data_IF_249688126571
#
_entry.id   IF_249688126571
#
_cell.length_a   1.000
_cell.length_b   1.000
_cell.length_c   1.000
_cell.angle_alpha   90.00
_cell.angle_beta   90.00
_cell.angle_gamma   90.00
#
_symmetry.space_group_name_H-M   'P 1'
#
loop_
_entity.id
_entity.type
_entity.pdbx_description
1 polymer ?
#
# COMPACT_ATOMS: atom_id res chain seq x y z
N UNK A 1 -49.18 49.12 -31.76
CA UNK A 1 -49.67 48.01 -32.75
C UNK A 1 -48.64 47.33 -31.03
N UNK A 2 -49.34 46.94 -29.38
CA UNK A 2 -48.53 46.04 -29.09
C UNK A 2 -48.51 44.33 -29.36
N UNK A 3 -46.86 43.88 -29.37
CA UNK A 3 -46.65 42.75 -29.64
C UNK A 3 -47.17 42.06 -28.43
N UNK A 4 -48.13 41.47 -28.68
CA UNK A 4 -48.76 39.80 -27.72
C UNK A 4 -47.88 38.84 -27.81
N UNK A 5 -46.62 38.88 -26.45
CA UNK A 5 -46.02 37.81 -25.89
C UNK A 5 -47.05 36.48 -25.98
N UNK A 6 -46.55 35.10 -26.67
CA UNK A 6 -47.17 34.18 -26.22
C UNK A 6 -47.02 33.31 -24.97
N UNK A 7 -47.99 32.82 -24.56
CA UNK A 7 -48.45 32.57 -23.34
C UNK A 7 -47.12 31.19 -23.00
N UNK A 8 -46.00 31.05 -22.37
CA UNK A 8 -45.00 30.02 -21.85
C UNK A 8 -45.88 28.94 -21.43
N UNK A 9 -46.52 28.28 -22.09
CA UNK A 9 -47.43 27.34 -21.11
C UNK A 9 -46.56 26.52 -20.42
N UNK A 10 -47.42 26.84 -19.04
CA UNK A 10 -47.22 26.24 -17.40
C UNK A 10 -46.66 24.71 -17.73
N UNK A 11 -47.16 24.09 -18.55
CA UNK A 11 -47.42 22.38 -19.09
C UNK A 11 -45.58 22.38 -19.42
N UNK A 12 -44.86 22.95 -20.31
CA UNK A 12 -43.16 22.99 -20.62
C UNK A 12 -42.67 23.13 -19.56
N UNK A 13 -42.71 24.06 -18.88
CA UNK A 13 -42.13 24.36 -17.37
C UNK A 13 -42.45 23.33 -16.53
N UNK A 14 -43.52 22.33 -16.11
CA UNK A 14 -43.55 21.70 -15.48
C UNK A 14 -42.75 19.95 -16.36
N UNK A 15 -42.88 19.78 -17.36
CA UNK A 15 -42.49 18.76 -18.18
C UNK A 15 -40.96 18.89 -17.73
N UNK A 16 -40.19 20.10 -17.99
CA UNK A 16 -38.86 20.17 -17.87
C UNK A 16 -38.54 20.17 -16.50
N UNK A 17 -39.27 20.52 -15.48
CA UNK A 17 -38.41 20.26 -13.93
C UNK A 17 -38.78 18.82 -13.33
N UNK A 18 -39.86 17.65 -14.06
CA UNK A 18 -40.26 16.56 -13.89
C UNK A 18 -38.98 15.65 -14.90
N UNK A 19 -38.35 16.25 -15.41
CA UNK A 19 -37.51 15.54 -16.48
C UNK A 19 -36.14 15.98 -15.33
N UNK A 20 -35.96 17.32 -14.88
CA UNK A 20 -34.61 17.76 -13.88
C UNK A 20 -34.75 16.63 -13.09
N UNK A 21 -36.05 16.45 -12.00
CA UNK A 21 -36.11 16.06 -11.16
C UNK A 21 -35.53 14.18 -10.88
N UNK A 22 -36.37 13.65 -12.17
CA UNK A 22 -35.51 12.25 -12.92
C UNK A 22 -34.18 12.20 -12.63
N UNK A 23 -33.84 12.53 -13.40
CA UNK A 23 -32.29 13.39 -13.81
C UNK A 23 -31.45 13.44 -12.43
N UNK A 24 -32.06 14.40 -11.54
CA UNK A 24 -31.73 14.56 -10.09
C UNK A 24 -31.94 12.95 -9.24
N UNK A 25 -32.65 12.53 -9.37
CA UNK A 25 -32.62 11.19 -8.66
C UNK A 25 -32.00 9.84 -9.17
N UNK A 26 -31.89 9.96 -10.98
CA UNK A 26 -30.76 9.17 -11.50
C UNK A 26 -29.48 9.23 -11.06
N UNK A 27 -29.17 10.56 -10.75
CA UNK A 27 -28.11 11.08 -10.24
C UNK A 27 -27.36 10.73 -8.70
N UNK A 28 -28.60 10.93 -8.09
CA UNK A 28 -28.65 10.15 -6.78
C UNK A 28 -28.62 8.84 -6.82
N UNK A 29 -29.18 7.87 -7.34
CA UNK A 29 -28.93 6.71 -7.13
C UNK A 29 -27.44 6.61 -7.88
N UNK A 30 -26.99 6.79 -8.74
CA UNK A 30 -25.66 6.68 -9.25
C UNK A 30 -24.57 6.58 -8.04
N UNK A 31 -24.62 8.21 -7.65
CA UNK A 31 -24.22 8.20 -6.14
C UNK A 31 -23.43 7.30 -5.34
N UNK A 32 -25.06 7.24 -4.87
CA UNK A 32 -25.65 5.58 -4.00
C UNK A 32 -24.77 5.05 -4.14
N UNK A 33 -24.83 4.07 -4.95
CA UNK A 33 -24.49 2.73 -6.41
C UNK A 33 -22.90 2.82 -6.30
N UNK A 34 -22.01 3.93 -6.92
CA UNK A 34 -20.64 4.46 -6.43
C UNK A 34 -20.33 4.31 -4.74
N UNK A 35 -20.90 4.61 -4.14
CA UNK A 35 -20.64 4.58 -2.84
C UNK A 35 -20.65 3.67 -2.20
N UNK A 36 -21.69 2.69 -2.30
CA UNK A 36 -21.71 1.16 -2.00
C UNK A 36 -20.59 0.42 -2.63
N UNK A 37 -19.98 0.37 -3.83
CA UNK A 37 -19.20 -0.43 -4.85
C UNK A 37 -18.07 0.20 -4.04
N UNK A 38 -17.79 1.51 -3.72
CA UNK A 38 -16.26 2.07 -3.13
C UNK A 38 -16.81 1.41 -1.95
N UNK A 39 -17.55 1.36 -1.01
CA UNK A 39 -17.10 0.98 0.34
C UNK A 39 -17.17 -0.52 0.29
N UNK A 40 -18.07 -1.40 -0.52
CA UNK A 40 -17.32 -2.90 -0.54
C UNK A 40 -15.77 -3.19 -1.08
N UNK A 41 -15.62 -2.14 -1.91
CA UNK A 41 -14.16 -2.93 -2.52
C UNK A 41 -13.15 -2.17 -1.29
N UNK A 42 -13.60 -1.31 -0.63
CA UNK A 42 -12.59 -0.84 0.50
C UNK A 42 -12.47 -1.81 1.79
N UNK A 43 -13.28 -2.27 2.03
CA UNK A 43 -13.62 -3.70 2.49
C UNK A 43 -13.05 -5.03 2.62
N UNK A 44 -13.13 -5.15 0.93
CA UNK A 44 -12.20 -6.67 0.37
C UNK A 44 -10.84 -5.83 0.56
N UNK A 45 -10.58 -4.64 0.48
CA UNK A 45 -9.21 -4.33 0.11
C UNK A 45 -8.42 -3.90 1.83
N UNK A 46 -9.05 -3.94 2.59
CA UNK A 46 -8.88 -4.06 4.12
C UNK A 46 -8.82 -5.21 4.73
N UNK A 47 -9.56 -6.62 4.06
CA UNK A 47 -9.47 -7.62 4.41
C UNK A 47 -8.43 -8.45 3.62
N UNK A 48 -8.06 -8.00 2.53
CA UNK A 48 -6.97 -8.60 1.65
C UNK A 48 -5.45 -7.70 2.46
N UNK A 49 -5.61 -6.55 2.88
CA UNK A 49 -4.33 -6.36 4.16
C UNK A 49 -4.17 -6.65 5.36
N UNK A 50 -5.41 -7.18 5.64
CA UNK A 50 -5.47 -8.03 6.91
C UNK A 50 -4.53 -9.05 7.23
N UNK A 51 -5.29 -10.05 5.65
CA UNK A 51 -4.58 -11.37 5.02
C UNK A 51 -3.16 -11.32 5.27
N UNK A 52 -2.97 -10.27 4.52
CA UNK A 52 -1.16 -10.00 3.98
C UNK A 52 -0.65 -9.63 5.10
N UNK A 53 -0.69 -8.87 5.76
CA UNK A 53 -0.31 -8.49 7.36
C UNK A 53 -0.22 -9.98 8.57
N UNK A 54 -1.00 -10.78 8.19
CA UNK A 54 -1.03 -12.02 9.42
C UNK A 54 -0.50 -12.53 8.51
N UNK A 55 -0.46 -13.15 7.46
CA UNK A 55 1.05 -13.88 6.34
C UNK A 55 2.14 -12.99 6.63
N UNK A 56 2.58 -12.22 6.60
CA UNK A 56 3.84 -11.57 6.58
C UNK A 56 4.53 -11.67 7.64
N UNK A 57 3.92 -11.29 8.98
CA UNK A 57 3.74 -11.08 10.42
C UNK A 57 4.34 -12.45 10.93
N UNK A 58 3.60 -13.88 10.26
CA UNK A 58 3.85 -15.14 10.87
C UNK A 58 5.02 -15.58 10.11
N UNK A 59 5.78 -14.93 8.77
CA UNK A 59 7.06 -15.13 8.80
C UNK A 59 7.92 -14.47 8.69
N UNK A 60 7.95 -13.69 10.00
CA UNK A 60 8.66 -12.46 9.87
C UNK A 60 9.97 -13.44 10.50
N UNK A 61 10.34 -14.25 11.24
CA UNK A 61 11.42 -14.92 11.81
C UNK A 61 12.34 -15.09 10.81
N UNK A 62 12.02 -15.74 9.73
CA UNK A 62 12.08 -15.99 8.45
C UNK A 62 13.22 -14.47 7.59
N UNK A 63 12.44 -13.29 7.85
CA UNK A 63 12.95 -12.34 7.03
C UNK A 63 14.12 -12.04 7.88
N UNK A 64 14.49 -12.07 8.95
CA UNK A 64 15.52 -11.87 10.42
C UNK A 64 16.64 -12.83 10.28
N UNK A 65 15.99 -14.36 10.19
CA UNK A 65 17.06 -15.30 9.74
C UNK A 65 18.30 -15.20 8.41
N UNK A 66 16.96 -14.92 7.50
CA UNK A 66 18.05 -14.65 6.04
C UNK A 66 18.97 -13.29 6.22
N UNK A 67 18.51 -12.11 6.81
CA UNK A 67 19.27 -11.19 6.78
C UNK A 67 20.32 -11.77 7.86
N UNK A 68 20.65 -12.10 8.49
CA UNK A 68 21.70 -12.71 9.23
C UNK A 68 22.82 -13.28 8.36
N UNK A 69 21.91 -14.45 7.73
CA UNK A 69 22.55 -15.74 6.66
C UNK A 69 23.53 -14.56 5.15
N UNK A 70 22.67 -13.97 5.04
CA UNK A 70 23.00 -13.08 3.97
C UNK A 70 24.26 -12.50 4.55
N UNK A 71 24.42 -11.57 5.68
CA UNK A 71 25.23 -10.59 6.06
C UNK A 71 27.24 -11.20 6.57
N UNK A 72 26.35 -12.73 7.28
CA UNK A 72 27.49 -13.41 7.87
C UNK A 72 28.15 -13.89 6.34
N UNK A 73 27.66 -14.79 5.53
CA UNK A 73 28.38 -14.80 4.12
C UNK A 73 28.95 -14.01 3.76
N UNK A 74 28.00 -12.80 3.20
CA UNK A 74 28.93 -11.45 3.03
C UNK A 74 30.26 -11.08 3.88
N UNK A 75 30.38 -10.85 4.51
CA UNK A 75 31.30 -10.78 5.37
C UNK A 75 32.33 -11.92 5.31
N UNK A 76 32.16 -13.17 5.55
CA UNK A 76 33.08 -14.36 5.11
C UNK A 76 33.72 -14.06 4.02
N UNK A 77 33.34 -13.64 2.65
CA UNK A 77 34.06 -13.39 1.86
C UNK A 77 34.68 -12.08 1.48
N UNK A 78 34.62 -10.88 2.47
CA UNK A 78 35.44 -9.89 2.95
C UNK A 78 36.50 -9.94 3.95
N UNK A 79 36.46 -10.77 4.37
CA UNK A 79 37.59 -11.49 5.26
C UNK A 79 38.79 -11.40 4.77
N UNK A 80 38.60 -12.55 3.46
CA UNK A 80 39.62 -12.37 2.16
C UNK A 80 40.52 -10.85 1.70
N UNK A 81 39.84 -9.91 2.16
CA UNK A 81 40.45 -8.51 1.87
C UNK A 81 40.73 -8.28 2.67
N UNK A 82 40.21 -8.12 3.92
CA UNK A 82 40.87 -7.38 5.27
C UNK A 82 39.73 -8.07 6.56
N UNK A 83 39.91 -7.90 8.33
CA UNK A 83 39.25 -8.79 8.79
C UNK A 83 38.30 -7.41 9.33
N UNK A 84 38.61 -6.09 9.43
CA UNK A 84 38.19 -4.65 9.50
C UNK A 84 36.87 -4.91 8.28
N UNK A 85 37.31 -4.96 6.98
CA UNK A 85 35.98 -5.05 5.63
C UNK A 85 35.09 -5.41 6.43
N UNK A 86 35.26 -7.04 6.62
CA UNK A 86 34.65 -7.97 6.71
C UNK A 86 33.21 -7.88 8.33
N UNK A 87 33.48 -6.85 9.19
CA UNK A 87 32.79 -6.76 10.29
C UNK A 87 32.26 -5.14 9.47
N UNK A 88 32.76 -4.39 8.78
CA UNK A 88 32.13 -3.49 8.70
C UNK A 88 30.94 -3.39 7.46
N UNK A 89 31.06 -4.45 6.88
CA UNK A 89 30.48 -4.92 5.36
C UNK A 89 28.97 -5.27 6.33
N UNK A 90 29.62 -6.58 7.18
CA UNK A 90 28.39 -6.79 8.20
C UNK A 90 27.30 -6.28 8.73
N UNK A 91 28.30 -4.80 9.60
CA UNK A 91 27.27 -3.66 10.11
C UNK A 91 26.49 -3.43 9.60
N UNK A 92 26.77 -2.69 7.88
CA UNK A 92 26.02 -1.89 7.40
C UNK A 92 25.01 -2.76 7.08
N UNK A 93 25.18 -4.07 6.47
CA UNK A 93 24.20 -4.82 5.70
C UNK A 93 23.47 -4.83 6.89
N UNK A 94 23.54 -5.32 7.74
CA UNK A 94 22.35 -5.56 8.97
C UNK A 94 21.60 -4.40 9.43
N UNK A 95 22.24 -3.44 9.45
CA UNK A 95 21.59 -2.00 9.79
C UNK A 95 20.90 -1.45 8.66
N UNK A 96 20.87 -1.62 7.56
CA UNK A 96 20.40 -1.11 6.52
C UNK A 96 18.92 -1.86 6.13
N UNK A 97 19.40 -3.36 5.89
CA UNK A 97 18.14 -4.41 6.07
C UNK A 97 17.21 -4.90 6.97
N UNK A 98 17.54 -4.84 8.20
CA UNK A 98 16.89 -4.70 9.47
C UNK A 98 15.88 -3.47 9.41
N UNK A 99 16.28 -2.12 9.10
CA UNK A 99 15.91 -1.12 9.21
C UNK A 99 14.50 -1.00 8.24
N UNK A 100 14.81 -1.45 6.99
CA UNK A 100 13.80 -1.58 6.48
C UNK A 100 12.20 -2.45 6.60
N UNK A 101 13.24 -4.07 6.92
CA UNK A 101 12.22 -4.67 7.30
C UNK A 101 11.32 -4.25 8.90
N UNK A 102 11.48 -3.89 9.85
CA UNK A 102 11.19 -3.67 10.91
C UNK A 102 10.33 -2.43 10.77
N UNK A 103 10.49 -1.23 9.80
CA UNK A 103 9.28 -0.40 9.25
C UNK A 103 8.55 -0.89 8.56
N UNK A 104 8.53 -2.31 7.69
CA UNK A 104 7.46 -3.03 7.32
C UNK A 104 6.67 -3.26 7.49
N UNK A 105 7.49 -4.24 8.99
CA UNK A 105 7.08 -5.44 10.05
C UNK A 105 5.57 -4.71 10.94
N UNK A 106 6.97 -3.39 11.53
CA UNK A 106 5.32 -2.33 12.18
C UNK A 106 4.59 -1.73 11.79
N UNK A 107 4.75 -1.38 10.35
CA UNK A 107 3.36 -0.82 9.55
C UNK A 107 2.08 -1.89 9.12
N UNK A 108 3.01 -3.07 9.00
CA UNK A 108 1.78 -4.06 9.17
C UNK A 108 1.15 -4.85 10.36
N UNK A 109 1.87 -4.14 11.17
CA UNK A 109 1.27 -4.42 12.78
C UNK A 109 0.44 -3.68 12.97
N UNK A 110 0.41 -2.28 12.40
CA UNK A 110 -0.60 -1.01 13.02
C UNK A 110 -1.70 -1.78 11.86
N UNK A 111 -1.59 -2.34 10.62
CA UNK A 111 -2.60 -2.91 9.99
C UNK A 111 -3.78 -3.48 10.77
N UNK A 112 -3.07 -4.19 11.30
CA UNK A 112 -3.69 -5.59 12.14
C UNK A 112 -3.85 -5.33 13.54
N UNK A 113 -3.71 -4.52 14.35
CA UNK A 113 -3.93 -3.92 15.41
C UNK A 113 -4.88 -2.65 15.03
N UNK A 114 -4.84 -1.83 14.43
CA UNK A 114 -5.41 -0.58 14.39
C UNK A 114 -4.58 0.75 15.84
N UNK A 115 -3.44 0.00 15.63
CA UNK A 115 -2.24 1.25 16.86
C UNK A 115 -1.03 0.87 16.19
N UNK A 116 -0.47 2.20 16.63
CA UNK A 116 1.18 2.31 16.32
C UNK A 116 1.56 1.87 17.38
N UNK A 117 1.27 1.61 18.39
CA UNK A 117 1.96 1.40 20.19
C UNK A 117 1.62 2.48 21.00
N UNK A 118 2.66 1.97 22.07
CA UNK A 118 3.15 3.27 23.08
C UNK A 118 3.68 4.13 22.55
N UNK A 119 4.00 5.24 23.88
CA UNK A 119 4.79 6.12 22.78
C UNK A 119 6.47 6.21 22.95
N UNK A 120 7.23 4.84 23.66
CA UNK A 120 8.41 4.44 23.45
C UNK A 120 8.44 3.77 21.66
N UNK A 121 7.37 3.41 21.35
CA UNK A 121 6.79 2.78 19.98
C UNK A 121 7.18 3.68 18.89
N UNK A 122 6.40 5.12 19.04
CA UNK A 122 6.69 6.24 18.36
C UNK A 122 8.06 6.28 18.47
N UNK A 123 8.53 6.85 19.48
CA UNK A 123 10.38 7.36 19.68
C UNK A 123 10.95 6.27 19.05
N UNK A 124 10.93 4.71 18.79
CA UNK A 124 11.69 4.10 18.23
C UNK A 124 11.34 4.36 16.50
N UNK A 125 10.51 4.27 16.19
CA UNK A 125 9.48 4.86 15.18
C UNK A 125 10.16 5.86 14.47
N UNK A 126 10.04 7.11 14.53
CA UNK A 126 10.95 8.58 14.50
C UNK A 126 12.14 8.30 14.08
N UNK A 127 13.22 7.43 14.94
CA UNK A 127 14.45 6.81 14.76
C UNK A 127 14.91 5.86 13.88
N UNK A 128 13.85 4.85 13.68
CA UNK A 128 14.65 4.02 12.38
C UNK A 128 13.57 5.13 10.83
N UNK A 129 12.86 5.81 11.17
CA UNK A 129 12.19 6.75 9.81
C UNK A 129 13.49 7.67 9.55
N UNK A 130 13.87 8.22 10.50
CA UNK A 130 14.98 9.51 10.33
C UNK A 130 16.11 8.65 9.51
N UNK A 131 16.78 7.38 10.38
CA UNK A 131 17.80 6.45 9.94
C UNK A 131 17.26 6.26 8.24
N UNK A 132 16.35 5.69 8.13
CA UNK A 132 15.86 4.93 6.45
C UNK A 132 15.76 6.07 5.46
N UNK A 133 15.62 7.79 6.02
CA UNK A 133 15.87 8.76 5.11
C UNK A 133 17.50 9.49 4.83
N UNK A 134 18.41 8.68 5.50
CA UNK A 134 19.45 8.79 5.58
C UNK A 134 20.02 7.84 4.31
N UNK A 135 19.31 6.92 3.79
CA UNK A 135 20.20 5.89 2.98
C UNK A 135 19.83 6.53 1.26
N UNK A 136 20.58 6.05 0.48
CA UNK A 136 19.92 6.69 -0.17
C UNK A 136 18.74 5.87 -1.85
N UNK A 137 18.45 6.39 -2.36
CA UNK A 137 17.26 5.39 -2.77
C UNK A 137 17.32 4.08 -3.81
N UNK A 138 19.14 3.87 -4.20
CA UNK A 138 19.85 2.74 -4.48
C UNK A 138 19.43 1.50 -3.27
N UNK A 139 19.78 2.15 -2.03
CA UNK A 139 20.19 1.47 -0.97
C UNK A 139 18.95 0.93 -0.28
N UNK A 140 18.02 1.98 -0.54
CA UNK A 140 16.39 1.31 -0.07
C UNK A 140 15.69 0.85 -0.96
N UNK A 141 16.04 0.48 -2.21
CA UNK A 141 15.11 0.17 -3.44
C UNK A 141 15.66 -1.43 -3.45
N UNK A 142 17.04 -1.62 -3.18
CA UNK A 142 17.75 -3.24 -2.90
C UNK A 142 17.51 -3.69 -1.66
N UNK A 143 18.03 -2.67 -0.24
CA UNK A 143 17.40 -3.23 1.03
C UNK A 143 15.75 -3.88 0.92
N UNK A 144 15.00 -3.40 0.30
CA UNK A 144 13.33 -3.18 0.47
C UNK A 144 12.90 -4.58 -0.36
N UNK A 145 14.08 -4.21 -1.67
CA UNK A 145 13.19 -5.28 -2.79
C UNK A 145 13.72 -7.00 -2.20
N UNK A 146 14.93 -6.81 -1.93
CA UNK A 146 15.40 -8.19 -1.43
C UNK A 146 15.26 -8.58 -0.13
N UNK A 147 14.71 -7.81 0.95
CA UNK A 147 14.11 -8.49 2.21
C UNK A 147 13.17 -8.33 2.73
N UNK A 148 11.80 -7.77 2.19
CA UNK A 148 10.57 -7.87 1.79
C UNK A 148 9.83 -8.33 0.60
N UNK A 149 9.99 -7.31 -0.30
CA UNK A 149 9.22 -7.67 -0.98
C UNK A 149 9.20 -8.99 -1.94
N UNK A 150 10.59 -9.04 -2.32
CA UNK A 150 10.53 -10.51 -2.78
C UNK A 150 10.36 -11.62 -2.11
N UNK A 151 10.70 -12.27 -0.98
CA UNK A 151 9.93 -13.34 0.00
C UNK A 151 8.21 -13.16 0.33
N UNK A 152 7.96 -11.62 0.44
CA UNK A 152 6.45 -11.85 0.66
C UNK A 152 5.96 -12.24 -0.31
N UNK A 153 6.49 -11.93 -1.90
CA UNK A 153 5.72 -12.16 -3.63
C UNK A 153 6.22 -13.72 -3.73
N UNK A 154 6.99 -14.26 -2.97
CA UNK A 154 7.17 -16.06 -3.32
C UNK A 154 6.11 -16.56 -2.13
N UNK A 155 6.04 -15.77 -1.82
CA UNK A 155 5.19 -16.53 -0.18
C UNK A 155 3.60 -16.43 -0.74
N UNK A 156 2.99 -15.46 -1.68
CA UNK A 156 2.16 -15.50 -2.16
C UNK A 156 1.82 -16.07 -3.37
N UNK A 157 2.84 -16.19 -3.96
CA UNK A 157 2.90 -17.14 -5.14
C UNK A 157 2.61 -18.49 -5.26
N UNK A 158 3.51 -19.14 -3.32
CA UNK A 158 3.03 -20.46 -2.94
C UNK A 158 1.88 -20.62 -2.83
N UNK A 159 1.02 -19.66 -1.59
CA UNK A 159 -0.16 -19.85 -1.34
C UNK A 159 -0.98 -20.05 -2.57
N UNK A 160 -0.98 -19.26 -3.68
CA UNK A 160 -1.13 -19.27 -5.42
C UNK A 160 -1.65 -21.06 -5.70
N UNK A 161 -0.31 -21.74 -5.75
CA UNK A 161 0.20 -22.67 -6.23
C UNK A 161 -0.77 -23.87 -5.30
N UNK A 162 -0.33 -23.43 -4.34
CA UNK A 162 -1.08 -24.39 -3.34
C UNK A 162 -2.45 -24.33 -2.65
N UNK A 163 -2.94 -23.15 -2.96
CA UNK A 163 -4.29 -22.49 -2.49
C UNK A 163 -5.73 -23.09 -2.67
N UNK A 164 -6.35 -23.28 -2.58
CA UNK A 164 -7.92 -23.51 -2.33
C UNK A 164 -8.23 -22.43 -3.34
N UNK A 165 -9.26 -22.93 -4.38
CA UNK A 165 -10.05 -21.88 -5.07
C UNK A 165 -10.61 -20.87 -4.53
N UNK A 166 -11.09 -20.25 -3.07
CA UNK A 166 -11.36 -19.17 -2.38
C UNK A 166 -9.70 -18.35 -2.71
N UNK A 167 -8.79 -18.80 -2.61
CA UNK A 167 -7.69 -18.32 -1.81
C UNK A 167 -6.83 -17.79 -2.79
N UNK A 168 -6.63 -18.84 -4.11
CA UNK A 168 -6.34 -17.90 -5.05
C UNK A 168 -6.94 -17.00 -6.00
N UNK A 169 -8.47 -16.52 -5.83
CA UNK A 169 -9.08 -15.45 -6.58
C UNK A 169 -9.13 -14.40 -5.25
N UNK A 170 -8.34 -14.27 -4.27
CA UNK A 170 -7.75 -13.19 -3.21
C UNK A 170 -6.35 -12.84 -3.52
N UNK A 171 -5.42 -13.79 -4.03
CA UNK A 171 -3.96 -13.70 -3.79
C UNK A 171 -3.90 -12.58 -5.15
N UNK A 172 -4.03 -12.27 -6.40
CA UNK A 172 -3.87 -11.83 -7.35
C UNK A 172 -3.94 -10.14 -6.50
N UNK A 173 -5.34 -9.87 -5.78
CA UNK A 173 -5.55 -8.36 -5.26
C UNK A 173 -5.03 -8.35 -4.06
N UNK A 174 -4.25 -9.36 -3.07
CA UNK A 174 -3.39 -9.52 -2.18
C UNK A 174 -1.85 -8.72 -2.37
N UNK A 175 -1.32 -9.26 -4.10
CA UNK A 175 -0.18 -9.02 -4.82
C UNK A 175 -0.32 -7.58 -5.07
N UNK A 176 -1.00 -7.00 -5.68
CA UNK A 176 -1.18 -5.42 -6.33
C UNK A 176 -1.32 -4.74 -4.87
N UNK A 177 -1.44 -5.30 -3.48
CA UNK A 177 -1.72 -4.27 -2.52
C UNK A 177 -0.30 -4.64 -1.68
N UNK A 178 0.25 -5.67 -1.64
CA UNK A 178 1.85 -5.48 -1.64
C UNK A 178 2.81 -4.93 -1.98
N UNK A 179 2.36 -4.29 -3.30
CA UNK A 179 3.15 -3.89 -4.23
C UNK A 179 3.10 -2.46 -3.99
N UNK A 180 2.00 -2.09 -3.54
CA UNK A 180 1.51 -0.26 -3.60
C UNK A 180 2.17 -0.43 -1.81
N UNK A 181 2.10 -1.12 -1.22
CA UNK A 181 2.96 -1.07 0.23
C UNK A 181 3.96 -1.12 0.04
N UNK A 182 4.78 -2.03 -0.54
CA UNK A 182 6.26 -1.94 -1.04
C UNK A 182 6.71 -0.58 -1.88
N UNK A 183 6.22 0.22 -2.64
CA UNK A 183 6.11 1.17 -3.19
C UNK A 183 5.84 2.80 -2.43
N UNK A 184 5.34 2.49 -1.50
CA UNK A 184 5.07 3.43 -0.27
C UNK A 184 6.11 3.30 0.73
N UNK A 185 6.63 1.90 0.98
CA UNK A 185 7.51 2.11 2.23
C UNK A 185 8.83 2.25 1.48
N UNK A 186 9.27 2.57 0.30
CA UNK A 186 10.17 3.29 -0.46
C UNK A 186 10.14 4.58 -0.51
N UNK A 187 9.37 5.32 -1.17
CA UNK A 187 8.86 6.66 -1.11
C UNK A 187 9.03 7.45 0.11
N UNK A 188 7.73 6.99 0.92
CA UNK A 188 7.00 8.33 2.02
C UNK A 188 6.87 6.91 3.07
N UNK A 189 7.52 6.36 3.80
CA UNK A 189 7.12 5.53 5.16
C UNK A 189 5.99 5.46 6.21
N UNK A 190 6.38 7.28 6.34
CA UNK A 190 5.51 7.92 7.03
C UNK A 190 4.40 7.85 6.90
N UNK A 191 3.90 7.95 5.22
CA UNK A 191 2.13 7.46 5.14
C UNK A 191 1.36 6.47 5.60
N UNK A 192 2.17 5.11 5.60
CA UNK A 192 1.95 3.76 5.80
C UNK A 192 1.53 3.69 7.74
N UNK A 193 1.99 4.53 8.11
CA UNK A 193 1.55 4.97 9.88
C UNK A 193 0.23 5.99 9.95
N UNK A 194 0.06 7.16 8.87
CA UNK A 194 -1.26 7.54 8.72
C UNK A 194 -1.97 6.63 8.33
N UNK A 195 -1.87 6.12 7.15
CA UNK A 195 -2.79 5.88 6.06
C UNK A 195 -2.47 4.58 6.18
N UNK A 196 -2.68 2.96 6.93
CA UNK A 196 -2.21 2.33 6.53
C UNK A 196 -2.73 1.30 5.34
N UNK A 197 -3.58 1.54 4.97
CA UNK A 197 -4.05 1.02 3.72
C UNK A 197 -3.79 1.79 2.49
N UNK A 198 -3.08 1.16 1.36
CA UNK A 198 -2.93 1.89 0.08
C UNK A 198 -4.10 2.85 -0.11
N UNK A 199 -3.86 4.20 -0.55
CA UNK A 199 -5.37 4.42 -1.12
C UNK A 199 -5.58 4.48 -2.55
N UNK A 200 -6.50 4.14 -3.20
CA UNK A 200 -6.87 3.79 -4.50
C UNK A 200 -5.74 4.63 -5.26
N UNK A 201 -4.60 3.78 -5.97
CA UNK A 201 -4.46 4.16 -7.50
C UNK A 201 -5.92 3.94 -8.25
N UNK A 202 -6.52 5.38 -8.40
CA UNK A 202 -7.41 5.36 -9.40
C UNK A 202 -6.56 4.50 -10.91
N UNK A 203 -7.24 3.49 -11.53
CA UNK A 203 -6.85 3.19 -12.91
C UNK A 203 -6.47 4.58 -13.40
N UNK A 204 -5.58 4.78 -14.18
CA UNK A 204 -5.13 5.96 -14.91
C UNK A 204 -6.29 5.77 -16.26
N UNK A 205 -7.32 6.79 -15.51
CA UNK A 205 -8.03 7.23 -16.56
C UNK A 205 -7.25 8.68 -17.26
N UNK A 206 -6.63 8.19 -17.95
CA UNK A 206 -6.28 9.57 -19.09
C UNK A 206 -7.58 10.63 -18.82
N UNK A 207 -7.15 11.73 -18.17
CA UNK A 207 -8.10 12.78 -17.87
C UNK A 207 -6.96 13.35 -18.79
N UNK A 208 -6.99 13.34 -20.08
CA UNK A 208 -6.16 14.37 -20.59
C UNK A 208 -6.95 16.08 -20.32
N UNK A 209 -6.39 16.51 -19.50
CA UNK A 209 -6.56 18.44 -18.87
C UNK A 209 -6.21 18.55 -20.37
N UNK A 210 -7.00 18.80 -21.46
CA UNK A 210 -6.96 19.77 -22.36
C UNK A 210 -6.88 21.44 -21.63
N UNK A 211 -6.17 21.87 -22.36
CA UNK A 211 -5.88 23.17 -21.88
C UNK A 211 -7.33 23.98 -21.77
N UNK A 212 -7.16 24.95 -21.37
CA UNK A 212 -7.64 26.28 -21.28
C UNK A 212 -7.13 26.67 -19.67
#
# INVERSE_FOLDING_TARGET
MPLQQPPVSGYLLRRALARVFKFLRLLEFLFARLHRYTRARLNNDHSCMVFLAATLLSITPIFFYRIHADAARMAHHAYGVGRDLGEVVRKNMLANRFLTVSLAIRALGVIRTGSVGNGVHRALLDTDMFQYSLLNQRERFAATYETFFLPGAMCLAFLYADGNGRLRRLIPRAYELLTRFYLRLLREPETLFRNPIPPRVRPIVWIARRRH
#
